data_IF_810656481242
#
_entry.id   IF_810656481242
#
_cell.length_a   1.000
_cell.length_b   1.000
_cell.length_c   1.000
_cell.angle_alpha   90.00
_cell.angle_beta   90.00
_cell.angle_gamma   90.00
#
_symmetry.space_group_name_H-M   'P 1'
#
loop_
_entity.id
_entity.type
_entity.pdbx_description
1 polymer ?
#
# COMPACT_ATOMS: atom_id res chain seq x y z
N UNK A 1 11.46 -17.50 20.44
CA UNK A 1 11.18 -18.04 18.75
C UNK A 1 10.05 -18.06 18.55
N UNK A 2 9.39 -17.07 18.28
CA UNK A 2 8.17 -16.92 17.41
C UNK A 2 8.07 -18.25 16.52
N UNK A 3 6.51 -18.93 16.34
CA UNK A 3 6.48 -20.24 15.38
C UNK A 3 6.28 -19.60 14.22
N UNK A 4 6.86 -20.14 12.71
CA UNK A 4 6.43 -19.38 11.28
C UNK A 4 4.88 -19.28 11.05
N UNK A 5 4.23 -19.97 12.04
CA UNK A 5 2.78 -19.91 11.64
C UNK A 5 2.40 -18.59 12.06
N UNK A 6 2.55 -18.10 13.39
CA UNK A 6 2.31 -16.85 14.11
C UNK A 6 2.97 -15.81 13.40
N UNK A 7 4.23 -15.44 12.59
CA UNK A 7 4.77 -14.82 11.48
C UNK A 7 4.15 -14.30 10.24
N UNK A 8 3.14 -15.57 10.15
CA UNK A 8 1.93 -15.47 8.95
C UNK A 8 1.19 -15.04 9.10
N UNK A 9 0.61 -15.14 10.36
CA UNK A 9 -0.50 -14.68 11.04
C UNK A 9 -0.47 -12.88 10.90
N UNK A 10 0.80 -12.18 11.56
CA UNK A 10 1.26 -10.95 11.62
C UNK A 10 1.57 -10.73 10.21
N UNK A 11 2.30 -11.02 9.86
CA UNK A 11 2.21 -10.70 8.68
C UNK A 11 1.31 -10.38 7.34
N UNK A 12 0.42 -11.42 7.80
CA UNK A 12 -1.06 -11.26 6.81
C UNK A 12 -2.02 -10.16 7.75
N UNK A 13 -1.59 -9.73 9.16
CA UNK A 13 -2.64 -9.01 9.63
C UNK A 13 -1.93 -7.43 9.56
N UNK A 14 -0.64 -6.81 9.37
CA UNK A 14 0.23 -5.93 8.54
C UNK A 14 0.07 -5.66 7.37
N UNK A 15 0.16 -6.65 6.37
CA UNK A 15 0.11 -6.35 4.85
C UNK A 15 -0.88 -6.83 4.44
N UNK A 16 -1.75 -7.23 4.92
CA UNK A 16 -3.39 -8.18 4.04
C UNK A 16 -4.14 -7.36 3.33
N UNK A 17 -4.21 -5.61 3.72
CA UNK A 17 -4.95 -5.29 3.13
C UNK A 17 -4.41 -4.94 1.50
N UNK A 18 -3.14 -4.65 1.53
CA UNK A 18 -2.43 -5.38 0.09
C UNK A 18 -2.64 -6.42 -0.58
N UNK A 19 -3.04 -7.14 0.06
CA UNK A 19 -3.42 -8.18 -1.20
C UNK A 19 -5.22 -8.32 -1.29
N UNK A 20 -5.88 -7.58 -1.25
CA UNK A 20 -6.94 -7.50 -1.17
C UNK A 20 -7.31 -6.22 -2.14
N UNK A 21 -6.55 -6.27 -3.37
CA UNK A 21 -6.30 -4.85 -4.29
C UNK A 21 -7.48 -4.30 -4.79
N UNK A 22 -8.56 -5.31 -5.25
CA UNK A 22 -9.81 -4.70 -5.55
C UNK A 22 -10.80 -4.46 -4.46
N UNK A 23 -10.19 -4.47 -3.01
CA UNK A 23 -11.10 -3.69 -1.74
C UNK A 23 -10.86 -2.80 -1.34
N UNK A 24 -9.06 -2.60 -2.20
CA UNK A 24 -9.02 -1.13 -2.14
C UNK A 24 -9.89 -0.17 -2.57
N UNK A 25 -10.15 -0.14 -3.53
CA UNK A 25 -10.97 0.64 -4.38
C UNK A 25 -12.54 1.47 -3.54
N UNK A 26 -12.62 0.56 -2.94
CA UNK A 26 -14.24 0.51 -2.05
C UNK A 26 -13.62 0.71 -0.21
N UNK A 27 -12.48 0.50 0.12
CA UNK A 27 -11.84 1.19 1.17
C UNK A 27 -12.09 2.69 1.75
N UNK A 28 -12.40 2.57 2.95
CA UNK A 28 -12.90 4.02 3.48
C UNK A 28 -11.73 4.85 3.32
N UNK A 29 -10.86 5.79 2.84
CA UNK A 29 -10.02 6.84 3.25
C UNK A 29 -8.97 6.83 4.20
N UNK A 30 -9.96 7.35 5.38
CA UNK A 30 -9.44 7.34 6.56
C UNK A 30 -8.88 5.75 7.23
N UNK A 31 -9.69 4.70 7.09
CA UNK A 31 -9.33 2.76 7.05
C UNK A 31 -7.52 3.05 6.47
N UNK A 32 -7.38 3.21 5.28
CA UNK A 32 -6.72 3.47 4.34
C UNK A 32 -5.43 4.23 4.95
N UNK A 33 -5.42 4.85 5.27
CA UNK A 33 -4.48 5.72 6.09
C UNK A 33 -4.28 5.46 7.40
N UNK A 34 -5.03 4.53 8.06
CA UNK A 34 -4.54 4.06 9.40
C UNK A 34 -3.88 2.55 9.12
N UNK A 35 -4.12 1.92 8.10
CA UNK A 35 -3.21 0.76 7.52
C UNK A 35 -1.90 1.42 7.06
N UNK A 36 -2.11 2.39 6.58
CA UNK A 36 -0.65 2.72 5.77
C UNK A 36 0.41 3.31 7.46
N UNK A 37 -0.72 4.33 8.19
CA UNK A 37 0.44 4.45 9.17
C UNK A 37 0.85 3.27 10.61
N UNK A 38 -0.04 2.30 10.89
CA UNK A 38 0.29 0.87 11.14
C UNK A 38 1.53 0.18 10.79
N UNK A 39 1.57 0.20 9.13
CA UNK A 39 2.54 -0.35 8.32
C UNK A 39 3.73 0.37 8.47
N UNK A 40 3.70 1.79 8.50
CA UNK A 40 4.85 2.44 8.66
C UNK A 40 5.28 2.31 10.18
N UNK A 41 4.55 2.18 11.10
CA UNK A 41 4.99 1.78 12.65
C UNK A 41 5.41 0.48 12.78
N UNK A 42 5.01 -0.30 12.00
CA UNK A 42 5.93 -2.09 12.07
C UNK A 42 7.07 -1.45 11.30
N UNK A 43 7.38 -1.05 9.64
CA UNK A 43 8.49 -0.63 9.60
C UNK A 43 9.48 0.15 10.07
N UNK A 44 8.99 0.53 10.86
CA UNK A 44 9.93 1.53 11.71
C UNK A 44 11.10 0.62 12.80
N UNK A 45 11.97 1.22 12.41
CA UNK A 45 13.17 0.56 13.30
C UNK A 45 14.14 1.74 13.89
N UNK A 46 13.78 2.63 14.92
CA UNK A 46 14.16 3.69 16.18
C UNK A 46 13.75 4.99 14.89
N UNK A 47 14.80 5.60 14.57
CA UNK A 47 14.58 6.67 13.51
C UNK A 47 14.48 6.74 12.04
N UNK A 48 14.84 4.90 11.80
CA UNK A 48 14.90 4.51 10.76
C UNK A 48 14.12 4.17 10.14
N UNK A 49 12.99 4.43 9.31
CA UNK A 49 11.92 3.68 8.40
C UNK A 49 11.72 3.32 7.09
N UNK A 50 11.32 2.27 6.39
CA UNK A 50 11.38 1.47 5.15
C UNK A 50 10.56 2.37 4.45
N UNK A 51 9.10 3.24 5.23
CA UNK A 51 8.42 3.33 4.43
C UNK A 51 7.63 4.66 4.71
N UNK A 52 7.61 5.87 4.01
CA UNK A 52 6.48 6.62 4.50
C UNK A 52 4.83 6.31 4.16
N UNK A 53 4.72 6.66 5.81
CA UNK A 53 2.72 6.11 5.29
C UNK A 53 1.79 7.30 4.75
N UNK A 54 2.21 8.31 4.80
CA UNK A 54 1.43 9.64 3.81
C UNK A 54 1.68 9.24 2.01
N UNK A 55 3.54 8.95 1.88
CA UNK A 55 3.45 8.98 0.44
C UNK A 55 2.53 7.34 0.14
N UNK A 56 2.90 6.24 0.97
CA UNK A 56 2.28 5.23 0.68
C UNK A 56 1.16 5.16 0.41
N UNK A 57 0.00 6.09 1.44
CA UNK A 57 -1.31 6.37 1.50
C UNK A 57 -1.31 7.17 -0.09
N UNK A 58 -0.76 8.20 -0.58
CA UNK A 58 -1.00 8.94 -1.82
C UNK A 58 -0.79 7.83 -2.71
N UNK A 59 0.68 6.96 -2.35
CA UNK A 59 0.60 6.24 -3.78
C UNK A 59 -1.04 5.29 -4.27
N UNK A 60 -1.41 4.82 -3.08
CA UNK A 60 -2.47 3.93 -2.93
C UNK A 60 -3.81 4.71 -3.80
N UNK A 61 -4.02 5.32 -3.41
CA UNK A 61 -5.17 6.30 -3.63
C UNK A 61 -5.29 6.66 -5.44
N UNK A 62 -3.73 7.19 -5.38
CA UNK A 62 -3.81 7.29 -7.07
C UNK A 62 -3.77 5.45 -7.51
N UNK A 63 -3.48 4.44 -7.17
CA UNK A 63 -3.39 3.42 -7.82
C UNK A 63 -4.71 2.94 -7.38
N UNK A 64 -5.87 3.51 -6.75
CA UNK A 64 -7.17 3.18 -6.68
C UNK A 64 -7.88 3.68 -7.95
N UNK A 65 -7.50 4.71 -8.60
CA UNK A 65 -7.79 5.10 -9.98
C UNK A 65 -7.59 4.78 -10.96
N UNK A 66 -6.60 3.42 -10.89
CA UNK A 66 -6.14 3.19 -12.36
C UNK A 66 -6.55 1.42 -12.09
N UNK A 67 -7.33 0.94 -11.01
CA UNK A 67 -7.64 -0.44 -10.81
C UNK A 67 -9.25 -0.59 -10.47
N UNK A 68 -9.56 -2.00 -10.94
CA UNK A 68 -11.28 -2.20 -10.79
C UNK A 68 -10.94 -3.42 -10.07
N UNK A 69 -12.18 -3.75 -9.11
CA UNK A 69 -12.48 -4.50 -8.20
C UNK A 69 -12.44 -5.87 -8.86
N UNK A 70 -12.55 -5.92 -9.89
CA UNK A 70 -12.69 -7.51 -10.56
C UNK A 70 -11.07 -8.17 -11.37
N UNK A 71 -10.33 -6.86 -10.80
CA UNK A 71 -8.83 -7.44 -11.59
C UNK A 71 -8.22 -8.60 -10.96
N UNK A 72 -7.52 -9.29 -11.92
CA UNK A 72 -6.82 -9.75 -11.57
C UNK A 72 -5.42 -9.31 -11.21
N UNK A 73 -4.63 -10.44 -10.52
CA UNK A 73 -3.01 -9.45 -10.06
C UNK A 73 -2.54 -9.62 -11.38
N UNK A 74 -2.05 -10.44 -12.31
CA UNK A 74 -1.68 -10.31 -13.35
C UNK A 74 -2.35 -8.78 -14.12
N UNK A 75 -3.41 -8.05 -14.15
CA UNK A 75 -3.39 -7.14 -15.37
C UNK A 75 -3.40 -6.00 -14.20
N UNK A 76 -3.36 -6.53 -12.93
CA UNK A 76 -2.94 -5.07 -12.00
C UNK A 76 -1.17 -4.94 -12.36
N UNK A 77 -0.24 -5.86 -12.22
CA UNK A 77 1.22 -5.69 -12.21
C UNK A 77 1.29 -5.18 -14.06
N UNK A 78 0.14 -5.29 -14.72
CA UNK A 78 0.31 -5.05 -16.24
C UNK A 78 -0.01 -3.21 -16.38
N UNK A 79 -0.58 -3.11 -15.51
CA UNK A 79 -1.18 -1.84 -15.44
C UNK A 79 -0.01 -0.75 -14.73
N UNK A 80 0.77 -1.26 -13.35
CA UNK A 80 1.54 -0.63 -12.78
C UNK A 80 2.91 -0.47 -13.38
N UNK A 81 3.15 -1.59 -14.28
CA UNK A 81 4.37 -1.41 -15.33
C UNK A 81 4.00 -0.72 -16.50
N UNK A 82 2.98 -0.06 -17.21
CA UNK A 82 2.78 0.58 -18.48
C UNK A 82 2.88 1.69 -17.69
N UNK A 83 2.07 1.84 -16.71
CA UNK A 83 2.12 3.31 -15.88
C UNK A 83 3.46 4.00 -15.38
N UNK A 84 4.37 3.71 -16.10
CA UNK A 84 5.94 4.02 -15.56
C UNK A 84 6.40 5.54 -15.66
N UNK A 85 5.96 5.69 -14.10
CA UNK A 85 6.80 6.94 -13.52
C UNK A 85 5.50 7.63 -13.19
N UNK A 86 4.29 7.51 -13.66
CA UNK A 86 3.44 8.34 -13.24
C UNK A 86 3.37 8.35 -11.34
N UNK A 87 3.23 7.33 -10.90
CA UNK A 87 3.49 7.20 -9.67
C UNK A 87 4.45 7.89 -8.52
N UNK A 88 5.70 8.72 -9.62
CA UNK A 88 6.43 9.59 -8.97
C UNK A 88 6.59 11.07 -9.10
N UNK A 89 5.80 11.25 -10.05
CA UNK A 89 5.51 12.63 -10.23
C UNK A 89 4.34 13.53 -9.75
N UNK A 90 3.77 12.91 -8.33
CA UNK A 90 2.33 13.49 -7.75
C UNK A 90 3.06 13.84 -6.67
N UNK A 91 4.29 13.19 -5.46
CA UNK A 91 4.93 13.31 -4.67
C UNK A 91 5.98 14.36 -4.53
N UNK A 92 6.46 14.50 -5.65
CA UNK A 92 7.13 16.03 -6.51
C UNK A 92 6.46 16.81 -6.15
N UNK A 93 5.21 17.42 -6.72
CA UNK A 93 4.31 18.19 -6.85
C UNK A 93 3.42 19.00 -5.21
N UNK A 94 3.81 17.46 -4.41
CA UNK A 94 2.86 18.04 -2.98
C UNK A 94 4.23 19.10 -2.61
N UNK A 95 5.52 19.13 -2.68
CA UNK A 95 6.66 19.54 -1.84
C UNK A 95 6.73 21.01 -2.49
N UNK A 96 5.94 21.71 -2.81
CA UNK A 96 5.98 23.27 -3.23
C UNK A 96 5.23 24.49 -2.89
#
# INVERSE_FOLDING_TARGET
METLFKQLESYKDDFGFLFRIGKLTNMANTDLLKHCMALQNRLTDGESKDTDALDLYAQLIIFRLLVTENQTPLEVISIVKNSNGSFKIYVERGKN
#
